data_IF_996161594408
#
_entry.id   IF_996161594408
#
_cell.length_a   1.000
_cell.length_b   1.000
_cell.length_c   1.000
_cell.angle_alpha   90.00
_cell.angle_beta   90.00
_cell.angle_gamma   90.00
#
_symmetry.space_group_name_H-M   'P 1'
#
loop_
_entity.id
_entity.type
_entity.pdbx_description
1 polymer ?
#
# COMPACT_ATOMS: atom_id res chain seq x y z
N UNK A 1 -9.67 34.23 13.06
CA UNK A 1 -8.85 33.64 12.41
C UNK A 1 -9.21 32.27 12.16
N UNK A 2 -9.88 31.65 10.94
CA UNK A 2 -10.32 30.21 11.28
C UNK A 2 -9.19 29.39 12.07
N UNK A 3 -9.19 28.05 13.31
CA UNK A 3 -8.84 27.67 13.07
C UNK A 3 -9.35 26.36 12.23
N UNK A 4 -9.02 26.11 11.17
CA UNK A 4 -9.40 25.08 10.05
C UNK A 4 -8.05 24.00 11.09
N UNK A 5 -9.19 23.14 11.23
CA UNK A 5 -8.52 22.15 12.24
C UNK A 5 -7.54 21.28 11.83
N UNK A 6 -6.28 20.86 11.88
CA UNK A 6 -5.28 19.64 11.05
C UNK A 6 -6.19 18.68 10.69
N UNK A 7 -7.03 18.45 11.67
CA UNK A 7 -7.77 16.90 11.18
C UNK A 7 -8.28 17.31 9.91
N UNK A 8 -8.94 18.60 9.67
CA UNK A 8 -9.56 18.50 8.23
C UNK A 8 -9.15 18.90 6.86
N UNK A 9 -7.40 19.65 7.77
CA UNK A 9 -6.32 19.43 6.66
C UNK A 9 -5.48 17.85 6.03
N UNK A 10 -5.57 17.06 7.45
CA UNK A 10 -5.33 15.51 7.21
C UNK A 10 -6.78 14.66 6.58
N UNK A 11 -7.92 15.28 6.29
CA UNK A 11 -8.83 14.38 5.60
C UNK A 11 -9.12 14.80 4.19
N UNK A 12 -8.86 15.84 3.61
CA UNK A 12 -8.93 16.44 2.30
C UNK A 12 -7.47 16.59 1.40
N UNK A 13 -6.69 14.98 2.32
CA UNK A 13 -5.45 14.44 1.14
C UNK A 13 -6.31 13.56 0.22
N UNK A 14 -5.88 12.95 -0.57
CA UNK A 14 -6.26 11.91 -1.27
C UNK A 14 -5.91 10.93 -0.59
N UNK A 15 -4.82 10.76 -0.44
CA UNK A 15 -3.42 9.97 0.41
C UNK A 15 -4.49 9.29 1.96
N UNK A 16 -5.30 10.20 2.28
CA UNK A 16 -6.61 9.62 3.62
C UNK A 16 -6.93 8.37 3.28
N UNK A 17 -7.98 8.20 1.94
CA UNK A 17 -8.52 6.73 1.90
C UNK A 17 -7.44 5.77 1.99
N UNK A 18 -7.13 5.97 1.68
CA UNK A 18 -5.46 4.25 1.30
C UNK A 18 -5.29 4.15 2.47
N UNK A 19 -4.69 5.04 3.01
CA UNK A 19 -4.22 5.64 4.42
C UNK A 19 -5.44 4.35 5.52
N UNK A 20 -6.54 5.43 5.44
CA UNK A 20 -7.42 4.44 6.71
C UNK A 20 -7.56 3.16 6.36
N UNK A 21 -7.82 2.95 4.80
CA UNK A 21 -8.03 1.61 4.55
C UNK A 21 -7.18 0.46 5.01
N UNK A 22 -5.72 1.12 5.09
CA UNK A 22 -4.84 -0.08 5.37
C UNK A 22 -4.58 0.19 7.03
N UNK A 23 -5.07 1.27 7.89
CA UNK A 23 -5.07 0.91 9.03
C UNK A 23 -6.52 -0.27 9.42
N UNK A 24 -7.16 -0.16 9.20
CA UNK A 24 -8.56 -1.16 9.17
C UNK A 24 -8.32 -2.09 9.11
N UNK A 25 -7.31 -2.75 7.86
CA UNK A 25 -7.18 -3.53 7.12
C UNK A 25 -5.95 -4.21 8.41
N UNK A 26 -5.00 -3.67 9.27
CA UNK A 26 -4.10 -4.64 9.97
C UNK A 26 -4.75 -4.36 11.48
N UNK A 27 -5.72 -3.53 11.98
CA UNK A 27 -6.65 -4.65 12.89
C UNK A 27 -7.53 -5.22 12.55
N UNK A 28 -8.02 -5.68 11.80
CA UNK A 28 -9.05 -6.31 11.18
C UNK A 28 -8.18 -7.74 11.13
N UNK A 29 -7.16 -7.99 10.27
CA UNK A 29 -6.20 -8.91 10.21
C UNK A 29 -5.66 -9.45 11.63
N UNK A 30 -4.68 -8.81 12.21
CA UNK A 30 -4.17 -8.89 13.46
C UNK A 30 -5.31 -9.66 14.35
N UNK A 31 -6.75 -9.04 14.59
CA UNK A 31 -7.80 -9.46 15.53
C UNK A 31 -8.15 -11.00 14.89
N UNK A 32 -8.31 -11.13 13.53
CA UNK A 32 -8.17 -13.05 13.12
C UNK A 32 -7.18 -13.31 13.13
N UNK A 33 -5.56 -12.80 13.47
CA UNK A 33 -4.70 -13.44 13.41
C UNK A 33 -3.45 -13.22 13.99
N UNK A 34 -3.46 -13.56 15.25
CA UNK A 34 -2.46 -12.53 16.29
C UNK A 34 -0.93 -12.68 15.53
N UNK A 35 -0.71 -13.99 14.65
CA UNK A 35 0.55 -14.17 14.21
C UNK A 35 0.87 -13.48 12.57
N UNK A 36 -0.14 -12.68 12.54
CA UNK A 36 -0.62 -11.76 11.13
C UNK A 36 0.81 -10.82 10.92
N UNK A 37 1.04 -9.80 12.09
CA UNK A 37 2.05 -8.59 12.21
C UNK A 37 3.35 -9.68 12.88
N UNK A 38 3.70 -10.75 12.84
CA UNK A 38 4.85 -11.54 12.76
C UNK A 38 6.18 -11.21 12.04
N UNK A 39 7.39 -11.46 12.54
CA UNK A 39 8.72 -10.88 11.55
C UNK A 39 8.80 -11.49 10.49
N UNK A 40 8.09 -12.71 10.45
CA UNK A 40 8.36 -13.96 9.17
C UNK A 40 7.27 -13.48 8.38
N UNK A 41 6.01 -12.88 8.62
CA UNK A 41 4.79 -12.94 8.00
C UNK A 41 5.02 -11.66 6.97
N UNK A 42 5.73 -10.48 7.58
CA UNK A 42 5.94 -9.03 7.53
C UNK A 42 6.80 -9.58 6.18
N UNK A 43 8.38 -10.77 6.43
CA UNK A 43 9.76 -10.63 5.58
C UNK A 43 9.02 -11.07 4.27
N UNK A 44 8.22 -12.35 4.36
CA UNK A 44 7.24 -12.80 3.23
C UNK A 44 6.83 -11.82 2.12
N UNK A 45 5.32 -11.09 2.70
CA UNK A 45 4.93 -9.74 2.19
C UNK A 45 6.12 -9.48 1.15
N UNK A 46 7.14 -8.88 2.25
CA UNK A 46 7.85 -7.75 1.33
C UNK A 46 9.16 -8.35 0.11
N UNK A 47 9.21 -9.87 0.51
CA UNK A 47 9.90 -9.94 -0.24
C UNK A 47 9.07 -10.66 -1.83
N UNK A 48 7.70 -10.88 -1.65
CA UNK A 48 6.46 -11.13 -2.46
C UNK A 48 6.53 -9.82 -3.95
N UNK A 49 6.33 -8.95 -2.43
CA UNK A 49 5.96 -7.34 -3.13
C UNK A 49 7.34 -7.09 -4.00
N UNK A 50 8.83 -7.50 -3.51
CA UNK A 50 9.73 -6.86 -4.42
C UNK A 50 9.11 -7.62 -5.85
N UNK A 51 9.30 -8.94 -5.48
CA UNK A 51 9.11 -9.91 -6.71
C UNK A 51 8.03 -9.31 -7.83
N UNK A 52 6.67 -9.10 -7.21
CA UNK A 52 5.75 -8.60 -8.20
C UNK A 52 6.03 -7.22 -8.23
N UNK A 53 6.81 -6.78 -7.96
CA UNK A 53 7.59 -5.36 -7.98
C UNK A 53 8.47 -5.01 -9.50
N UNK A 54 9.39 -6.16 -9.35
CA UNK A 54 10.01 -6.43 -10.44
C UNK A 54 9.61 -6.63 -11.75
N UNK A 55 8.52 -7.56 -11.83
CA UNK A 55 7.61 -7.94 -13.02
C UNK A 55 7.25 -6.81 -13.20
N UNK A 56 6.51 -6.29 -12.62
CA UNK A 56 5.81 -4.83 -12.84
C UNK A 56 6.91 -3.77 -13.64
N UNK A 57 7.96 -3.72 -13.22
CA UNK A 57 9.29 -3.27 -13.67
C UNK A 57 9.69 -2.84 -15.24
N UNK A 58 9.62 -4.56 -15.29
CA UNK A 58 9.96 -4.95 -16.55
C UNK A 58 8.91 -4.77 -17.49
N UNK A 59 8.09 -5.67 -17.47
CA UNK A 59 6.25 -5.01 -17.90
C UNK A 59 6.32 -3.57 -18.25
N UNK A 60 6.49 -2.74 -17.39
CA UNK A 60 6.46 -1.43 -17.79
C UNK A 60 7.72 -0.69 -18.99
N UNK A 61 8.93 -1.23 -18.72
CA UNK A 61 9.89 -1.10 -19.76
C UNK A 61 9.54 -1.31 -20.86
N UNK A 62 8.85 -2.54 -21.38
CA UNK A 62 8.82 -3.50 -22.60
C UNK A 62 7.63 -2.96 -23.25
N UNK A 63 6.03 -2.10 -21.87
CA UNK A 63 5.52 -1.59 -22.93
C UNK A 63 5.71 -0.05 -22.93
N UNK A 64 6.90 0.24 -22.36
CA UNK A 64 7.39 2.06 -23.12
C UNK A 64 8.36 1.86 -24.52
N UNK A 65 8.50 0.44 -24.19
CA UNK A 65 9.96 0.63 -25.84
C UNK A 65 8.60 -0.27 -27.15
N UNK A 66 7.24 -0.64 -26.71
CA UNK A 66 6.34 -0.26 -27.85
C UNK A 66 6.59 -2.02 -28.13
N UNK A 67 7.24 -3.09 -27.19
CA UNK A 67 7.00 -4.36 -27.52
C UNK A 67 5.79 -5.25 -27.13
N UNK A 68 5.05 -4.57 -25.70
CA UNK A 68 3.83 -4.44 -25.80
C UNK A 68 2.75 -3.28 -25.50
N UNK A 69 1.48 -3.06 -26.13
CA UNK A 69 0.65 -2.39 -26.32
C UNK A 69 -0.20 -2.57 -24.92
N UNK A 70 -1.19 -1.26 -24.81
CA UNK A 70 -1.67 -1.77 -23.43
C UNK A 70 -3.29 -1.62 -24.10
#
# INVERSE_FOLDING_TARGET
>A
MEHQSLVRRLIAKPEFGPFVLLVVELVVFTAINPTFLSPLNISNTLVFTVELGLIALAMTLLMTAGEFDL
#
